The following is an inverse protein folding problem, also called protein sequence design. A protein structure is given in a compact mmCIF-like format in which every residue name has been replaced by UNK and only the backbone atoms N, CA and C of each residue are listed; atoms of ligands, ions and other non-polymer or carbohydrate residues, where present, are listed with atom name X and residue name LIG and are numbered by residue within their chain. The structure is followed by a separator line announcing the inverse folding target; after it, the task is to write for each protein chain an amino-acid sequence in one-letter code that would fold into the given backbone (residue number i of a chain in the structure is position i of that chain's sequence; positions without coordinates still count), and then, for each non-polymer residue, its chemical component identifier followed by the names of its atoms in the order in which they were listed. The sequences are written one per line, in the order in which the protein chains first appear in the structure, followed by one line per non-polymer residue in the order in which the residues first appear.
data_IF_952307948216
#
_entry.id   IF_952307948216
#
_cell.length_a   1.000
_cell.length_b   1.000
_cell.length_c   1.000
_cell.angle_alpha   90.00
_cell.angle_beta   90.00
_cell.angle_gamma   90.00
#
_symmetry.space_group_name_H-M   'P 1'
#
loop_
_entity.id
_entity.type
_entity.pdbx_description
1 polymer ?
#
# COMPACT_ATOMS: atom_id res chain seq x y z
N UNK A 1 -17.43 7.24 5.61
CA UNK A 1 -16.95 6.84 6.15
C UNK A 1 -15.61 6.19 5.33
N UNK A 2 -14.73 5.97 5.78
CA UNK A 2 -13.39 5.91 5.49
C UNK A 2 -12.55 4.63 5.69
N UNK A 3 -12.67 4.09 4.43
CA UNK A 3 -12.11 2.72 4.36
C UNK A 3 -10.31 2.87 4.38
N UNK A 4 -9.22 1.81 5.40
CA UNK A 4 -8.32 1.85 5.08
C UNK A 4 -8.04 0.65 4.95
N UNK A 5 -6.60 0.23 4.04
CA UNK A 5 -6.04 -1.27 4.02
C UNK A 5 -4.26 -0.56 4.41
N UNK A 6 -4.30 -1.49 5.54
CA UNK A 6 -3.00 -1.80 5.38
C UNK A 6 -2.12 -3.06 4.86
N UNK A 7 -1.19 -3.33 4.40
CA UNK A 7 -0.61 -3.99 3.81
C UNK A 7 1.02 -3.87 4.65
N UNK A 8 1.16 -5.08 5.66
CA UNK A 8 2.70 -4.76 6.31
C UNK A 8 3.40 -5.95 5.56
N UNK A 9 4.58 -5.99 5.66
CA UNK A 9 5.53 -7.15 4.82
C UNK A 9 6.81 -6.60 5.71
N UNK A 10 7.80 -7.68 4.83
CA UNK A 10 9.32 -7.41 5.64
C UNK A 10 10.34 -7.69 4.23
N UNK A 11 11.10 -6.61 4.19
CA UNK A 11 12.07 -6.88 2.53
C UNK A 11 13.52 -7.97 3.18
N UNK A 12 13.86 -8.23 2.36
CA UNK A 12 14.89 -9.35 2.38
C UNK A 12 16.28 -8.32 2.75
N UNK A 13 16.78 -8.39 3.56
CA UNK A 13 18.16 -7.68 3.44
C UNK A 13 18.89 -7.36 2.01
N UNK A 14 18.83 -6.00 2.03
CA UNK A 14 19.65 -5.31 0.55
C UNK A 14 18.72 -5.30 -0.46
N UNK A 15 17.46 -5.62 -0.51
CA UNK A 15 16.35 -4.88 -0.95
C UNK A 15 15.56 -4.02 -0.52
N UNK A 16 16.05 -3.37 0.41
CA UNK A 16 15.01 -2.27 1.00
C UNK A 16 14.77 -1.07 -0.14
N UNK A 17 16.35 -0.39 -0.22
CA UNK A 17 16.15 0.47 -1.39
C UNK A 17 15.26 0.35 -2.89
N UNK A 18 15.21 -0.88 -3.26
CA UNK A 18 14.76 -1.52 -4.29
C UNK A 18 13.08 -1.47 -4.37
N UNK A 19 12.97 -2.01 -3.52
CA UNK A 19 11.63 -2.19 -3.18
C UNK A 19 10.82 -0.75 -3.07
N UNK A 20 11.48 -0.18 -2.15
CA UNK A 20 11.15 1.34 -1.86
C UNK A 20 10.62 2.43 -3.29
N UNK A 21 12.11 2.09 -3.95
CA UNK A 21 12.03 3.04 -5.19
C UNK A 21 10.76 2.21 -6.46
N UNK A 22 10.55 1.47 -6.21
CA UNK A 22 9.20 0.83 -7.04
C UNK A 22 8.48 1.42 -6.81
N UNK A 23 8.25 0.67 -5.12
CA UNK A 23 6.57 1.06 -4.46
C UNK A 23 5.96 2.98 -5.09
N UNK A 24 7.46 3.55 -4.86
CA UNK A 24 7.37 5.13 -5.00
C UNK A 24 6.48 5.26 -5.84
N UNK A 25 7.59 5.02 -6.89
CA UNK A 25 7.72 5.51 -8.54
C UNK A 25 6.56 4.92 -9.44
N UNK A 26 5.81 3.66 -9.19
CA UNK A 26 5.31 2.59 -9.87
C UNK A 26 3.88 2.55 -9.66
N UNK A 27 3.98 2.28 -7.71
CA UNK A 27 2.89 1.86 -7.08
C UNK A 27 2.04 2.96 -6.80
N UNK A 28 2.59 4.24 -6.27
CA UNK A 28 2.03 4.95 -5.31
C UNK A 28 0.62 5.73 -6.79
N UNK A 29 1.87 6.07 -7.51
CA UNK A 29 1.14 6.87 -8.62
C UNK A 29 0.00 5.97 -8.81
N UNK A 30 0.26 5.07 -9.22
CA UNK A 30 -1.21 4.09 -10.19
C UNK A 30 -2.27 3.90 -8.74
N UNK A 31 -2.20 3.69 -7.84
CA UNK A 31 -2.72 3.50 -7.04
C UNK A 31 -3.62 5.40 -6.20
N UNK A 32 -3.30 6.03 -6.48
CA UNK A 32 -3.62 7.65 -6.39
C UNK A 32 -4.24 7.89 -7.41
N UNK A 33 -4.75 7.10 -9.19
CA UNK A 33 -5.34 7.47 -9.83
C UNK A 33 -6.74 6.80 -9.53
N UNK A 34 -6.77 5.49 -9.18
CA UNK A 34 -7.97 4.47 -8.96
C UNK A 34 -8.75 5.32 -8.29
N UNK A 35 -10.16 4.97 -8.76
CA UNK A 35 -11.46 5.95 -8.48
C UNK A 35 -11.82 5.56 -6.84
N UNK A 36 -12.05 6.83 -6.66
CA UNK A 36 -12.32 6.70 -4.81
C UNK A 36 -10.91 6.90 -3.77
N UNK A 37 -9.85 6.88 -4.69
CA UNK A 37 -8.74 7.00 -3.66
C UNK A 37 -8.03 8.01 -3.32
N UNK A 38 -8.41 8.33 -1.71
CA UNK A 38 -8.15 9.42 -1.01
C UNK A 38 -6.41 9.54 -1.02
N UNK A 39 -6.03 8.59 -0.56
CA UNK A 39 -4.32 9.06 -0.19
C UNK A 39 -3.75 6.90 -0.60
N UNK A 40 -2.13 7.23 -0.90
CA UNK A 40 -1.50 5.95 -0.82
C UNK A 40 -0.25 6.74 -0.50
N UNK A 41 0.48 5.58 0.50
CA UNK A 41 1.96 6.06 1.21
C UNK A 41 2.64 4.57 1.70
N UNK A 42 3.95 4.80 1.86
CA UNK A 42 4.71 3.56 2.21
C UNK A 42 5.71 4.00 3.49
N UNK A 43 5.21 3.70 4.51
CA UNK A 43 5.96 3.43 5.51
C UNK A 43 7.06 2.50 6.15
N UNK A 44 8.31 3.01 6.37
CA UNK A 44 9.64 2.65 6.19
C UNK A 44 9.41 2.46 8.04
N UNK A 45 9.81 1.66 8.96
CA UNK A 45 10.16 1.53 10.30
C UNK A 45 11.97 1.91 10.48
N UNK A 46 11.55 3.22 11.32
CA UNK A 46 13.35 3.85 11.14
C UNK A 46 13.99 2.57 12.34
N UNK A 47 13.05 1.55 13.53
CA UNK A 47 14.46 1.04 14.06
C UNK A 47 14.72 -0.45 13.66
N UNK A 48 13.83 -0.75 12.61
CA UNK A 48 13.84 -2.20 11.62
C UNK A 48 13.19 -1.66 10.21
N UNK A 49 14.48 -1.37 9.49
CA UNK A 49 14.34 -0.81 8.53
C UNK A 49 13.50 -1.30 7.03
N UNK A 50 13.56 -2.88 7.38
CA UNK A 50 13.16 -4.04 6.84
C UNK A 50 11.71 -4.26 6.69
N UNK A 51 11.12 -3.29 7.64
CA UNK A 51 9.59 -3.66 8.13
C UNK A 51 9.27 -2.34 7.41
N UNK A 52 8.07 -2.78 6.32
CA UNK A 52 7.52 -1.62 5.73
C UNK A 52 5.79 -1.80 6.01
N UNK A 53 4.67 -0.51 5.87
CA UNK A 53 3.67 -0.72 5.83
C UNK A 53 3.05 -0.16 4.67
N UNK A 54 2.38 -0.32 3.78
CA UNK A 54 1.93 0.03 2.74
C UNK A 54 0.61 0.30 2.95
N UNK A 55 -0.11 1.40 3.33
CA UNK A 55 -1.07 2.17 3.02
C UNK A 55 -2.07 2.53 1.99
N UNK A 56 -3.27 2.55 2.56
CA UNK A 56 -4.31 2.93 1.17
C UNK A 56 -5.58 3.35 1.76
N UNK A 57 -5.77 4.75 1.65
CA UNK A 57 -7.31 5.14 1.70
C UNK A 57 -8.20 5.28 0.86
N UNK A 58 -9.05 4.75 1.27
CA UNK A 58 -10.47 5.05 0.31
C UNK A 58 -11.48 5.61 0.62
N UNK A 59 -12.23 6.76 0.15
CA UNK A 59 -13.77 6.71 0.11
C UNK A 59 -14.72 5.82 0.62
N UNK A 60 -14.63 4.58 -0.10
CA UNK A 60 -15.59 3.45 0.49
C UNK A 60 -14.96 2.18 0.35
N UNK A 61 -15.44 0.87 0.82
CA UNK A 61 -14.84 -0.40 0.59
C UNK A 61 -15.67 -0.87 -0.86
N UNK A 62 -15.96 -0.12 -1.17
CA UNK A 62 -16.24 -0.50 -2.84
C UNK A 62 -15.12 -0.01 -3.75
N UNK A 63 -14.67 1.33 -3.65
CA UNK A 63 -13.48 1.27 -4.25
C UNK A 63 -12.48 0.68 -4.04
N UNK A 64 -11.89 0.56 -2.98
CA UNK A 64 -10.88 -0.54 -2.79
C UNK A 64 -11.46 -1.58 -3.53
N UNK A 65 -12.34 -2.33 -3.26
CA UNK A 65 -12.75 -3.56 -3.89
C UNK A 65 -12.62 -3.91 -5.58
N UNK A 66 -12.87 -2.38 -6.08
CA UNK A 66 -12.94 -2.26 -7.31
C UNK A 66 -11.57 -2.11 -7.84
N UNK A 67 -10.68 -1.99 -7.17
CA UNK A 67 -9.22 -1.59 -7.71
C UNK A 67 -8.59 -2.74 -7.35
N UNK A 68 -8.74 -3.57 -6.75
CA UNK A 68 -8.31 -5.27 -6.48
C UNK A 68 -8.78 -6.06 -7.77
N UNK A 69 -10.14 -5.32 -8.07
CA UNK A 69 -11.05 -6.59 -9.17
C UNK A 69 -10.17 -6.07 -10.82
N UNK A 70 -9.46 -5.06 -10.46
CA UNK A 70 -8.98 -4.20 -12.02
C UNK A 70 -7.74 -5.03 -11.82
N UNK A 71 -6.98 -5.67 -11.18
CA UNK A 71 -5.61 -6.81 -11.73
C UNK A 71 -4.63 -5.76 -11.35
N UNK A 72 -4.78 -4.36 -10.92
CA UNK A 72 -3.48 -3.83 -10.60
C UNK A 72 -2.78 -3.69 -9.52
N UNK A 73 -3.26 -4.13 -8.36
CA UNK A 73 -2.75 -4.47 -7.31
C UNK A 73 -1.93 -5.95 -7.55
N UNK A 74 -2.12 -6.40 -7.84
CA UNK A 74 -1.38 -7.84 -8.43
C UNK A 74 -0.53 -7.17 -9.19
N UNK A 75 -0.34 -6.87 -9.97
CA UNK A 75 0.38 -6.08 -10.92
C UNK A 75 2.13 -5.54 -10.02
N UNK A 76 1.47 -4.56 -9.11
CA UNK A 76 2.21 -3.95 -8.32
C UNK A 76 3.23 -5.00 -7.43
N UNK A 77 2.00 -6.03 -6.99
CA UNK A 77 2.68 -7.11 -5.80
C UNK A 77 3.76 -7.72 -6.79
N UNK A 78 3.32 -8.00 -8.00
CA UNK A 78 4.98 -8.93 -9.17
C UNK A 78 5.91 -8.62 -8.73
N UNK A 79 5.56 -7.02 -9.19
CA UNK A 79 7.00 -6.14 -9.21
C UNK A 79 7.93 -6.03 -8.02
N UNK A 80 7.77 -6.18 -6.68
CA UNK A 80 8.02 -6.24 -5.48
C UNK A 80 8.22 -7.27 -4.79
N UNK A 81 7.77 -8.77 -5.12
CA UNK A 81 7.57 -9.36 -4.45
C UNK A 81 9.07 -10.43 -4.43
N UNK A 82 9.71 -9.95 -5.09
CA UNK A 82 11.44 -10.48 -5.20
C UNK A 82 12.00 -10.15 -3.80
N UNK A 83 11.32 -9.07 -2.94
CA UNK A 83 12.07 -8.43 -1.87
C UNK A 83 11.84 -9.00 -0.95
N UNK A 84 10.16 -9.69 -0.45
CA UNK A 84 9.61 -9.91 0.52
C UNK A 84 10.58 -11.53 0.99
N UNK A 85 10.50 -10.87 2.47
CA UNK A 85 11.22 -11.70 3.56
C UNK A 85 9.83 -12.93 4.14
N UNK A 86 9.04 -13.33 3.20
CA UNK A 86 8.20 -13.99 3.85
C UNK A 86 6.39 -13.05 2.95
N UNK A 87 5.86 -14.41 3.54
CA UNK A 87 4.11 -13.28 2.55
C UNK A 87 4.16 -11.90 3.84
N UNK A 88 2.89 -11.49 2.65
CA UNK A 88 2.14 -10.41 3.69
C UNK A 88 1.15 -10.27 4.16
N UNK A 89 0.61 -10.06 4.90
CA UNK A 89 -0.34 -9.46 5.67
C UNK A 89 -0.99 -8.17 5.72
N UNK A 90 -2.61 -8.31 5.71
CA UNK A 90 -3.36 -7.15 5.03
C UNK A 90 -4.64 -7.36 5.80
N UNK A 91 -4.51 -5.89 6.81
CA UNK A 91 -5.79 -5.55 7.42
C UNK A 91 -6.79 -4.55 6.59
N UNK A 92 -7.49 -4.45 7.17
CA UNK A 92 -8.69 -3.35 6.68
C UNK A 92 -9.23 -2.59 7.79
N UNK A 93 -9.67 -1.07 8.21
CA UNK A 93 -9.85 -0.69 9.10
C UNK A 93 -11.10 1.00 8.27
N UNK A 94 -11.78 0.59 9.47
CA UNK A 94 -12.58 2.19 9.06
C UNK A 94 -11.85 3.39 9.74
N UNK A 95 -11.12 4.62 9.63
CA UNK A 95 -10.96 4.98 10.41
C UNK A 95 -11.26 6.48 10.63
N UNK A 96 -11.50 7.29 11.64
CA UNK A 96 -11.66 7.88 11.93
C UNK A 96 -10.81 9.56 12.45
N UNK A 97 -11.70 10.52 12.81
CA UNK A 97 -10.48 11.56 12.96
C UNK A 97 -9.67 11.75 11.44
N UNK A 98 -9.67 11.22 10.55
CA UNK A 98 -9.13 11.96 9.00
C UNK A 98 -9.77 13.46 8.59
N UNK A 99 -8.81 14.18 8.81
CA UNK A 99 -9.62 15.74 8.24
C UNK A 99 -9.94 15.53 6.53
N UNK A 100 -10.88 16.55 6.68
CA UNK A 100 -11.56 16.54 5.26
C UNK A 100 -10.85 17.08 4.75
N UNK A 101 -10.56 16.28 3.35
CA UNK A 101 -10.14 17.45 2.57
C UNK A 101 -10.57 18.64 1.64
N UNK A 102 -9.72 19.27 2.08
CA UNK A 102 -10.33 20.65 1.76
C UNK A 102 -10.40 20.91 -0.35
#
# INVERSE_FOLDING_TARGET
MTFVRIGQFNALPGTTDALRRIYETEAIPVIRQAAGNVSALLLQQHQSPESFMAITIWKTQDDAEAYDRSGQAMEMVAKIKFAFAGPPTLGTYEAYGIPKAA
#
